data_IF_047334704782
#
_entry.id   IF_047334704782
#
_cell.length_a   1.000
_cell.length_b   1.000
_cell.length_c   1.000
_cell.angle_alpha   90.00
_cell.angle_beta   90.00
_cell.angle_gamma   90.00
#
_symmetry.space_group_name_H-M   'P 1'
#
loop_
_entity.id
_entity.type
_entity.pdbx_description
1 polymer ?
#
# COMPACT_ATOMS: atom_id res chain seq x y z
N UNK A 1 22.13 9.38 4.10
CA UNK A 1 20.60 9.81 3.77
C UNK A 1 19.82 8.63 3.58
N UNK A 2 18.87 8.31 4.35
CA UNK A 2 18.08 7.29 4.63
C UNK A 2 16.77 7.62 3.80
N UNK A 3 16.42 6.50 2.65
CA UNK A 3 15.39 6.74 2.07
C UNK A 3 14.14 5.59 2.60
N UNK A 4 13.00 6.22 2.85
CA UNK A 4 11.77 5.17 3.42
C UNK A 4 11.03 5.28 3.10
N UNK A 5 9.90 4.29 2.43
CA UNK A 5 8.67 4.44 1.89
C UNK A 5 7.60 3.50 3.23
N UNK A 6 6.31 4.30 3.04
CA UNK A 6 5.41 4.07 3.66
C UNK A 6 5.09 2.34 3.52
N UNK A 7 5.57 1.53 2.73
CA UNK A 7 5.22 0.35 2.04
C UNK A 7 6.72 -0.37 3.02
N UNK A 8 7.89 0.05 3.29
CA UNK A 8 8.73 -0.49 4.32
C UNK A 8 8.60 -0.33 5.56
N UNK A 9 7.61 0.55 6.09
CA UNK A 9 7.27 0.51 7.58
C UNK A 9 6.15 -0.08 7.92
N UNK A 10 5.45 0.21 6.69
CA UNK A 10 4.38 -1.34 7.17
C UNK A 10 4.86 -2.91 7.17
N UNK A 11 5.71 -3.15 5.99
CA UNK A 11 6.18 -4.14 5.95
C UNK A 11 7.22 -4.60 7.26
N UNK A 12 7.75 -3.58 8.33
CA UNK A 12 8.85 -3.85 9.41
C UNK A 12 7.73 -3.52 10.52
N UNK A 13 6.57 -2.88 10.49
CA UNK A 13 5.76 -3.45 11.47
C UNK A 13 4.92 -4.99 11.45
N UNK A 14 4.39 -5.58 10.46
CA UNK A 14 4.43 -6.53 10.22
C UNK A 14 4.97 -7.64 10.49
N UNK A 15 6.32 -7.26 10.60
CA UNK A 15 7.66 -8.34 10.82
C UNK A 15 7.51 -7.98 12.49
N UNK A 16 7.42 -6.86 12.81
CA UNK A 16 7.79 -6.96 14.42
C UNK A 16 6.57 -7.76 15.39
N UNK A 17 5.43 -7.77 14.59
CA UNK A 17 4.46 -8.88 15.33
C UNK A 17 4.10 -10.00 14.83
N UNK A 18 5.32 -10.48 13.86
CA UNK A 18 5.31 -11.88 13.52
C UNK A 18 6.12 -12.79 14.55
N UNK A 19 6.09 -13.14 15.07
CA UNK A 19 7.17 -14.28 16.24
C UNK A 19 7.85 -15.20 15.30
N UNK A 20 6.96 -15.42 14.16
CA UNK A 20 8.13 -16.86 13.47
C UNK A 20 8.82 -16.08 11.99
N UNK A 21 8.72 -14.60 12.25
CA UNK A 21 9.49 -14.22 11.22
C UNK A 21 11.46 -13.83 11.73
N UNK A 22 12.18 -14.36 10.89
CA UNK A 22 13.78 -13.87 11.36
C UNK A 22 13.62 -12.72 10.75
N UNK A 23 15.16 -11.93 11.54
CA UNK A 23 15.84 -10.80 10.92
C UNK A 23 15.93 -10.82 9.29
N UNK A 24 16.59 -11.87 8.67
CA UNK A 24 16.84 -12.39 7.48
C UNK A 24 15.94 -12.16 6.50
N UNK A 25 14.27 -12.58 7.35
CA UNK A 25 13.42 -12.16 6.28
C UNK A 25 13.27 -11.00 6.33
N UNK A 26 13.36 -10.14 7.13
CA UNK A 26 13.10 -8.43 6.82
C UNK A 26 14.43 -8.33 5.36
N UNK A 27 15.54 -8.60 6.05
CA UNK A 27 16.96 -8.49 5.35
C UNK A 27 16.82 -8.45 3.46
N UNK A 28 16.04 -9.99 3.42
CA UNK A 28 15.37 -9.98 2.05
C UNK A 28 14.42 -9.55 1.16
N UNK A 29 13.76 -8.78 2.35
CA UNK A 29 12.20 -8.12 1.43
C UNK A 29 13.22 -6.56 1.03
N UNK A 30 14.03 -6.11 2.04
CA UNK A 30 14.45 -4.96 1.90
C UNK A 30 15.65 -4.65 0.85
N UNK A 31 15.94 -5.81 0.57
CA UNK A 31 17.36 -6.42 -0.80
C UNK A 31 16.23 -6.85 -1.75
N UNK A 32 15.49 -6.67 -1.96
CA UNK A 32 14.29 -7.24 -2.79
C UNK A 32 15.04 -8.63 -3.18
N UNK A 33 15.23 -9.46 -2.29
CA UNK A 33 15.96 -11.11 -3.18
C UNK A 33 14.21 -11.65 -2.99
N UNK A 34 12.96 -11.61 -2.47
CA UNK A 34 11.68 -12.52 -2.44
C UNK A 34 11.13 -11.87 -3.97
N UNK A 35 11.21 -12.60 -4.58
CA UNK A 35 9.65 -12.69 -5.73
C UNK A 35 8.77 -12.22 -5.63
N UNK A 36 7.68 -11.49 -6.28
CA UNK A 36 6.41 -11.10 -5.77
C UNK A 36 5.94 -12.58 -5.76
N UNK A 37 4.81 -12.54 -5.63
CA UNK A 37 3.86 -14.28 -5.22
C UNK A 37 2.93 -13.44 -6.61
N UNK A 38 2.13 -14.27 -7.39
CA UNK A 38 1.22 -14.59 -7.98
C UNK A 38 -0.34 -13.32 -7.43
N UNK A 39 -0.38 -14.09 -6.36
CA UNK A 39 -1.77 -12.55 -5.95
C UNK A 39 -1.17 -11.45 -5.91
N UNK A 40 0.69 -11.36 -5.34
CA UNK A 40 0.69 -9.70 -5.30
C UNK A 40 1.19 -8.98 -7.09
N UNK A 41 1.63 -9.79 -8.13
CA UNK A 41 1.76 -10.05 -9.79
C UNK A 41 0.07 -9.75 -10.44
N UNK A 42 -0.97 -10.14 -9.75
CA UNK A 42 -2.36 -9.64 -9.89
C UNK A 42 -2.71 -8.82 -9.24
N UNK A 43 -2.43 -8.01 -7.94
CA UNK A 43 -2.61 -7.03 -7.46
C UNK A 43 -2.27 -5.67 -8.59
N UNK A 44 -1.20 -6.08 -8.71
CA UNK A 44 -0.28 -4.73 -9.22
C UNK A 44 -1.13 -4.50 -10.65
N UNK A 45 -1.38 -5.67 -11.32
CA UNK A 45 -1.83 -5.59 -12.49
C UNK A 45 -3.81 -4.82 -12.57
N UNK A 46 -3.97 -5.34 -11.27
CA UNK A 46 -5.32 -4.83 -11.03
C UNK A 46 -5.04 -2.87 -10.71
N UNK A 47 -4.26 -2.68 -10.23
CA UNK A 47 -3.71 -1.45 -10.10
C UNK A 47 -3.71 -0.69 -11.02
N UNK A 48 -2.55 -1.20 -11.86
CA UNK A 48 -2.91 -0.50 -13.59
C UNK A 48 -4.06 -0.15 -14.28
N UNK A 49 -5.31 -1.03 -13.94
CA UNK A 49 -6.53 -0.89 -14.24
C UNK A 49 -7.08 0.05 -14.05
N UNK A 50 -6.93 -0.40 -13.02
CA UNK A 50 -7.83 1.39 -11.81
C UNK A 50 -7.31 2.72 -12.73
N UNK A 51 -5.78 2.84 -13.04
CA UNK A 51 -5.12 3.90 -13.02
C UNK A 51 -5.47 4.58 -14.28
N UNK A 52 -5.49 3.38 -15.49
CA UNK A 52 -5.80 3.35 -16.74
C UNK A 52 -7.30 4.04 -16.96
N UNK A 53 -8.19 3.47 -15.84
CA UNK A 53 -9.55 4.05 -15.92
C UNK A 53 -10.11 5.25 -16.29
N UNK A 54 -11.23 6.04 -17.35
CA UNK A 54 -11.36 6.92 -16.97
C UNK A 54 -12.72 7.50 -16.82
N UNK A 55 -13.16 8.84 -17.04
CA UNK A 55 -14.75 8.88 -16.17
C UNK A 55 -15.52 8.16 -17.51
N UNK A 56 -16.72 7.38 -16.92
CA UNK A 56 -17.50 6.40 -17.41
C UNK A 56 -17.01 5.78 -18.05
N UNK A 57 -15.80 5.59 -17.84
CA UNK A 57 -15.58 3.88 -18.43
C UNK A 57 -16.36 2.47 -17.97
N UNK A 58 -17.17 1.45 -18.40
CA UNK A 58 -17.83 0.97 -17.92
C UNK A 58 -16.65 -0.57 -17.85
N UNK A 59 -16.23 -1.12 -16.66
CA UNK A 59 -15.56 -2.06 -16.59
C UNK A 59 -16.07 -3.21 -16.49
N UNK A 60 -16.21 -4.59 -17.62
CA UNK A 60 -17.13 -5.14 -17.39
C UNK A 60 -15.81 -6.62 -17.06
N UNK A 61 -14.50 -6.46 -18.34
CA UNK A 61 -14.05 -7.83 -18.06
C UNK A 61 -12.87 -7.26 -18.80
N UNK A 62 -11.71 -7.34 -18.07
CA UNK A 62 -10.30 -6.31 -18.36
C UNK A 62 -9.20 -7.80 -18.41
N UNK A 63 -8.63 -7.04 -19.35
CA UNK A 63 -6.35 -7.45 -19.32
C UNK A 63 -5.44 -6.67 -19.08
N UNK A 64 -4.89 -7.13 -18.07
CA UNK A 64 -3.59 -6.59 -17.73
C UNK A 64 -2.68 -7.49 -17.77
N UNK A 65 -1.50 -7.08 -17.46
CA UNK A 65 0.17 -7.62 -17.92
C UNK A 65 -0.54 -9.48 -17.62
N UNK A 66 -1.33 -9.82 -18.61
CA UNK A 66 -1.61 -11.28 -18.71
C UNK A 66 -2.34 -12.23 -17.73
N UNK A 67 -3.21 -10.86 -16.59
CA UNK A 67 -4.27 -11.50 -16.17
C UNK A 67 -5.67 -10.83 -16.28
N UNK A 68 -6.41 -11.59 -15.90
CA UNK A 68 -7.88 -11.11 -16.23
C UNK A 68 -8.83 -10.77 -15.37
N UNK A 69 -9.82 -10.24 -15.46
CA UNK A 69 -10.28 -9.74 -14.42
C UNK A 69 -11.51 -9.56 -14.80
N UNK A 70 -12.79 -9.82 -14.08
CA UNK A 70 -14.22 -9.89 -14.12
C UNK A 70 -15.01 -9.27 -13.28
N UNK A 71 -15.41 -7.97 -13.44
CA UNK A 71 -16.00 -6.77 -12.84
C UNK A 71 -17.44 -6.69 -13.23
N UNK A 72 -18.04 -7.50 -13.95
CA UNK A 72 -19.75 -7.84 -14.19
C UNK A 72 -20.27 -8.29 -12.97
N UNK A 73 -19.63 -9.01 -11.82
CA UNK A 73 -20.67 -9.25 -10.84
C UNK A 73 -20.82 -7.97 -9.80
N UNK A 74 -20.05 -6.76 -10.26
CA UNK A 74 -20.03 -5.52 -9.38
C UNK A 74 -20.60 -4.79 -10.34
N UNK A 75 -22.26 -4.73 -9.39
CA UNK A 75 -23.04 -2.98 -9.52
C UNK A 75 -22.52 -2.17 -8.85
N UNK A 76 -21.51 -1.52 -9.25
CA UNK A 76 -21.53 -0.28 -8.48
C UNK A 76 -20.54 0.80 -8.94
N UNK A 77 -20.47 1.92 -8.77
CA UNK A 77 -19.57 2.89 -9.15
C UNK A 77 -18.85 3.55 -8.30
N UNK A 78 -17.30 3.40 -8.73
CA UNK A 78 -16.33 3.64 -7.77
C UNK A 78 -15.34 4.92 -8.13
N UNK A 79 -15.60 5.54 -7.23
CA UNK A 79 -14.84 6.79 -7.38
C UNK A 79 -13.39 6.96 -7.48
N UNK A 80 -12.74 7.11 -8.46
CA UNK A 80 -11.08 7.26 -9.23
C UNK A 80 -10.76 8.86 -9.25
N UNK A 81 -10.15 9.33 -8.18
CA UNK A 81 -9.55 10.71 -8.69
C UNK A 81 -8.70 10.53 -9.65
N UNK A 82 -8.48 12.22 -10.46
CA UNK A 82 -7.85 11.84 -11.71
C UNK A 82 -6.39 12.20 -11.31
N UNK A 83 -6.00 12.67 -9.80
CA UNK A 83 -4.66 12.34 -9.76
C UNK A 83 -4.38 11.01 -9.38
N UNK A 84 -3.69 10.19 -10.18
CA UNK A 84 -3.30 9.04 -9.52
C UNK A 84 -1.71 8.55 -9.42
N UNK A 85 -1.32 7.98 -9.34
CA UNK A 85 0.70 7.53 -8.78
C UNK A 85 0.95 8.60 -8.72
N UNK A 86 0.23 9.39 -7.67
CA UNK A 86 0.96 10.52 -6.90
C UNK A 86 2.20 10.19 -5.93
N UNK A 87 3.28 10.93 -6.47
CA UNK A 87 4.53 10.50 -5.81
C UNK A 87 4.76 12.30 -4.59
N UNK A 88 4.94 11.73 -3.45
CA UNK A 88 5.99 12.77 -2.94
C UNK A 88 6.98 11.99 -1.91
N UNK A 89 7.97 13.30 -2.37
CA UNK A 89 9.30 13.25 -1.28
C UNK A 89 9.37 14.14 -0.40
N UNK A 90 9.45 13.91 1.02
CA UNK A 90 9.61 14.63 2.33
C UNK A 90 10.96 13.89 2.95
N UNK A 91 11.81 15.66 2.92
CA UNK A 91 12.72 15.66 3.99
C UNK A 91 12.65 15.86 5.04
N UNK A 92 13.31 15.35 6.36
CA UNK A 92 12.99 15.30 7.87
C UNK A 92 14.28 14.90 8.74
N UNK A 93 14.32 15.29 9.99
CA UNK A 93 15.47 14.70 10.63
C UNK A 93 14.71 13.90 11.40
N UNK A 94 15.04 12.57 11.75
CA UNK A 94 14.62 11.72 12.95
C UNK A 94 16.02 11.44 13.77
N UNK A 95 16.15 11.76 15.14
CA UNK A 95 17.51 11.38 15.67
C UNK A 95 18.72 11.71 15.31
N UNK A 96 18.64 12.91 14.85
CA UNK A 96 19.74 13.04 14.03
C UNK A 96 20.17 12.71 12.65
N UNK A 97 19.29 11.39 11.88
CA UNK A 97 19.94 11.27 10.53
C UNK A 97 18.99 12.09 9.92
N UNK A 98 19.09 12.85 8.69
CA UNK A 98 18.68 13.09 7.54
C UNK A 98 17.94 11.95 6.78
N UNK A 99 16.47 11.78 6.82
CA UNK A 99 15.71 11.01 6.38
C UNK A 99 15.25 11.64 5.21
N UNK A 100 14.78 11.01 4.06
CA UNK A 100 13.93 11.26 3.31
C UNK A 100 12.41 10.27 3.15
N UNK A 101 11.45 10.87 3.34
CA UNK A 101 10.41 10.13 3.52
C UNK A 101 9.51 10.06 2.16
N UNK A 102 9.38 8.82 1.28
CA UNK A 102 8.80 8.39 0.27
C UNK A 102 7.62 7.76 -0.39
N UNK A 103 6.18 8.75 -0.11
CA UNK A 103 5.05 8.19 -0.87
C UNK A 103 4.98 8.12 -2.13
N UNK A 104 4.26 7.07 -2.70
CA UNK A 104 3.58 6.85 -3.74
C UNK A 104 1.99 6.32 -3.33
N UNK A 105 1.25 7.22 -3.90
CA UNK A 105 -0.83 6.71 -3.56
C UNK A 105 -1.32 6.24 -5.05
N UNK A 106 -1.90 5.48 -4.82
CA UNK A 106 -2.48 5.26 -6.16
C UNK A 106 -3.75 6.49 -6.44
N UNK A 107 -4.03 7.13 -5.47
CA UNK A 107 -4.87 8.39 -6.39
C UNK A 107 -5.03 8.89 -5.16
N UNK A 108 -5.34 10.30 -5.42
CA UNK A 108 -5.37 11.61 -4.14
C UNK A 108 -6.19 12.55 -4.59
N UNK A 109 -7.68 13.04 -3.80
CA UNK A 109 -8.48 13.79 -4.28
C UNK A 109 -8.12 14.98 -2.72
N UNK A 110 -8.12 16.18 -3.02
CA UNK A 110 -8.30 17.52 -2.13
C UNK A 110 -8.63 16.80 -0.65
N UNK A 111 -7.27 16.75 0.38
CA UNK A 111 -7.57 16.32 1.72
C UNK A 111 -8.09 14.83 1.79
N UNK A 112 -7.73 13.53 1.02
CA UNK A 112 -8.61 12.51 0.91
C UNK A 112 -7.64 11.59 -0.58
N UNK A 113 -6.65 10.79 0.21
CA UNK A 113 -5.98 9.79 -0.19
C UNK A 113 -6.51 8.43 -0.28
N UNK A 114 -6.52 7.95 -1.68
CA UNK A 114 -6.76 6.60 -1.95
C UNK A 114 -5.87 5.88 -2.38
N UNK A 115 -5.45 4.27 -1.78
CA UNK A 115 -5.24 2.96 -2.00
C UNK A 115 -6.45 2.11 -2.29
N UNK A 116 -5.78 1.20 -3.63
CA UNK A 116 -6.73 0.08 -4.25
C UNK A 116 -5.94 -0.97 -3.25
N UNK A 117 -6.55 -2.38 -3.15
CA UNK A 117 -6.37 -3.64 -2.50
C UNK A 117 -6.78 -4.62 -3.52
N UNK A 118 -6.51 -5.38 -4.12
CA UNK A 118 -6.85 -6.76 -4.43
C UNK A 118 -6.81 -7.58 -3.18
N UNK A 119 -7.96 -8.49 -2.85
CA UNK A 119 -7.73 -9.46 -1.97
C UNK A 119 -8.94 -10.36 -1.56
N UNK A 120 -8.38 -11.84 -2.12
CA UNK A 120 -9.04 -12.56 -1.38
C UNK A 120 -10.21 -12.76 0.02
N UNK A 121 -10.03 -11.44 0.91
CA UNK A 121 -10.47 -11.37 2.12
C UNK A 121 -10.86 -10.01 2.08
N UNK A 122 -12.19 -9.61 2.89
CA UNK A 122 -12.49 -8.75 3.16
C UNK A 122 -12.35 -8.26 4.72
N UNK A 123 -11.39 -8.05 5.46
CA UNK A 123 -11.32 -8.02 6.80
C UNK A 123 -10.44 -6.51 6.97
N UNK A 124 -11.29 -6.23 7.41
CA UNK A 124 -11.11 -4.34 7.51
C UNK A 124 -10.37 -3.96 8.69
N UNK A 125 -10.08 -4.82 9.40
CA UNK A 125 -9.71 -4.77 10.98
C UNK A 125 -7.87 -4.91 10.36
N UNK A 126 -7.57 -5.72 9.84
CA UNK A 126 -6.57 -6.09 9.10
C UNK A 126 -5.49 -4.59 9.15
N UNK A 127 -6.39 -3.55 8.72
CA UNK A 127 -5.83 -1.95 7.84
C UNK A 127 -6.05 -1.25 9.46
N UNK A 128 -6.52 -1.22 10.57
CA UNK A 128 -6.56 -0.30 11.65
C UNK A 128 -5.35 0.24 11.96
N UNK A 129 -4.19 -1.24 12.29
CA UNK A 129 -3.42 -0.64 12.59
C UNK A 129 -2.11 -0.30 11.80
N UNK A 130 -2.21 -0.23 10.37
CA UNK A 130 -1.63 -0.29 9.01
C UNK A 130 -0.53 1.18 9.48
N UNK A 131 0.83 0.90 8.85
CA UNK A 131 1.35 2.09 9.27
C UNK A 131 1.68 2.77 7.77
N UNK A 132 0.92 2.27 6.23
CA UNK A 132 0.86 2.89 5.40
C UNK A 132 0.11 3.78 5.50
N UNK A 133 -1.29 3.75 6.03
CA UNK A 133 -2.07 4.80 5.50
C UNK A 133 -1.87 6.10 7.04
N UNK A 134 -1.18 5.64 8.14
CA UNK A 134 -0.63 7.07 8.85
C UNK A 134 0.23 7.55 8.58
N UNK A 135 1.43 6.34 7.74
CA UNK A 135 2.58 8.01 6.45
C UNK A 135 1.86 8.42 5.53
N UNK A 136 0.70 8.09 4.93
CA UNK A 136 0.76 8.90 3.75
C UNK A 136 -0.17 10.03 4.42
N UNK A 137 -1.23 10.13 5.84
CA UNK A 137 -1.51 10.94 6.07
C UNK A 137 -0.75 12.23 6.59
N UNK A 138 -0.02 11.61 7.41
CA UNK A 138 1.34 12.46 8.13
C UNK A 138 1.89 13.23 7.21
N UNK A 139 2.54 12.21 5.91
CA UNK A 139 3.67 12.91 4.88
C UNK A 139 2.80 13.70 4.04
N UNK A 140 1.64 13.40 3.52
CA UNK A 140 1.06 14.63 2.19
C UNK A 140 0.26 15.40 3.03
N UNK A 141 0.03 15.67 4.42
CA UNK A 141 -0.61 16.71 4.94
C UNK A 141 -1.73 16.98 4.86
N UNK A 142 -2.96 15.28 4.81
CA UNK A 142 -4.25 15.06 4.43
C UNK A 142 -5.22 14.42 5.63
N UNK A 143 -6.88 14.52 5.19
CA UNK A 143 -6.99 14.26 7.04
C UNK A 143 -7.61 12.77 6.62
N UNK A 144 -8.14 12.32 5.42
CA UNK A 144 -8.70 11.29 5.01
C UNK A 144 -7.57 10.14 4.40
N UNK A 145 -8.19 8.64 4.48
CA UNK A 145 -7.84 7.89 3.86
C UNK A 145 -8.63 6.74 3.84
N UNK A 146 -8.75 6.14 2.20
CA UNK A 146 -9.50 5.31 2.06
C UNK A 146 -9.18 4.44 1.18
N UNK A 147 -8.84 2.93 2.06
CA UNK A 147 -8.78 1.63 1.35
C UNK A 147 -10.04 1.46 0.52
N UNK A 148 -9.72 1.38 -0.84
CA UNK A 148 -10.88 0.78 -1.77
C UNK A 148 -10.50 -0.88 -1.88
N UNK A 149 -11.26 -1.87 -1.24
CA UNK A 149 -10.91 -3.05 -1.18
C UNK A 149 -11.45 -3.83 -2.18
N UNK A 150 -11.13 -4.71 -3.16
CA UNK A 150 -11.64 -5.26 -4.09
C UNK A 150 -11.35 -6.64 -3.97
N UNK A 151 -12.52 -7.23 -3.41
CA UNK A 151 -12.56 -8.50 -3.31
C UNK A 151 -12.45 -9.74 -4.28
N UNK A 152 -11.36 -10.50 -4.50
CA UNK A 152 -11.28 -11.26 -5.56
C UNK A 152 -10.99 -12.47 -5.03
N UNK A 153 -11.65 -13.51 -6.48
CA UNK A 153 -11.36 -15.06 -6.27
C UNK A 153 -11.48 -15.88 -7.65
N UNK A 154 -10.28 -16.11 -7.63
CA UNK A 154 -9.80 -17.21 -8.76
C UNK A 154 -10.50 -18.18 -8.75
N UNK A 155 -11.68 -18.98 -9.38
CA UNK A 155 -11.85 -20.17 -9.74
C UNK A 155 -10.92 -21.52 -9.96
N UNK A 156 -10.49 -22.57 -9.42
CA UNK A 156 -9.63 -23.64 -9.93
C UNK A 156 -9.34 -24.02 -11.52
N UNK A 157 -10.26 -23.93 -11.97
CA UNK A 157 -10.11 -24.39 -13.53
C UNK A 157 -10.61 -23.10 -14.83
N UNK A 158 -10.41 -22.57 -14.28
CA UNK A 158 -10.14 -20.56 -14.85
C UNK A 158 -9.21 -19.96 -14.72
N UNK A 159 -8.39 -18.92 -15.78
CA UNK A 159 -7.50 -18.28 -15.45
C UNK A 159 -8.14 -16.68 -15.40
N UNK A 160 -9.42 -16.75 -14.70
CA UNK A 160 -9.82 -15.37 -14.50
C UNK A 160 -10.31 -14.77 -13.13
N UNK A 161 -9.91 -13.98 -12.35
CA UNK A 161 -10.34 -13.22 -11.12
C UNK A 161 -11.29 -12.52 -11.17
N UNK A 162 -12.27 -12.96 -10.51
CA UNK A 162 -13.90 -12.89 -10.24
C UNK A 162 -13.49 -12.02 -9.52
N UNK A 163 -14.16 -10.53 -9.51
CA UNK A 163 -14.58 -9.48 -8.48
C UNK A 163 -15.84 -9.51 -8.12
N UNK A 164 -15.91 -9.48 -6.83
CA UNK A 164 -17.36 -10.20 -6.30
C UNK A 164 -18.05 -8.99 -5.14
N UNK A 165 -17.21 -7.90 -4.74
CA UNK A 165 -16.97 -7.31 -3.69
C UNK A 165 -16.54 -5.90 -3.63
N UNK A 166 -16.57 -4.67 -3.86
CA UNK A 166 -16.03 -3.10 -3.67
C UNK A 166 -16.57 -3.12 -2.12
N UNK A 167 -15.69 -2.97 -1.33
CA UNK A 167 -15.69 -2.12 -0.02
C UNK A 167 -14.86 -0.90 0.46
N UNK A 168 -14.94 0.40 -0.09
CA UNK A 168 -14.28 1.25 1.09
C UNK A 168 -14.08 1.17 2.43
N UNK A 169 -13.11 1.91 2.92
CA UNK A 169 -12.68 1.23 4.01
C UNK A 169 -12.01 2.58 4.62
N UNK A 170 -12.18 3.73 5.48
CA UNK A 170 -11.63 5.29 5.86
C UNK A 170 -11.39 4.84 6.57
N UNK A 171 -9.92 5.60 7.13
CA UNK A 171 -8.99 6.17 8.21
C UNK A 171 -9.21 7.72 8.23
N UNK A 172 -8.86 8.32 9.35
CA UNK A 172 -9.35 9.78 9.79
C UNK A 172 -7.51 10.19 10.34
N UNK A 173 -7.25 11.26 10.12
CA UNK A 173 -6.39 11.85 10.85
C UNK A 173 -6.48 11.84 12.44
N UNK A 174 -5.43 11.81 13.20
CA UNK A 174 -5.88 11.89 14.66
C UNK A 174 -4.24 12.35 15.19
N UNK A 175 -4.73 12.83 16.12
CA UNK A 175 -3.73 13.67 17.43
C UNK A 175 -2.94 12.74 17.59
N UNK A 176 -1.45 12.99 17.05
CA UNK A 176 -0.21 12.40 17.70
C UNK A 176 0.02 11.55 16.59
N UNK A 177 -0.39 11.34 15.42
CA UNK A 177 0.01 10.46 14.26
C UNK A 177 1.21 10.83 13.74
N UNK A 178 1.99 11.87 13.92
CA UNK A 178 3.24 11.99 13.59
C UNK A 178 4.18 11.15 14.31
N UNK A 179 4.14 11.48 15.63
CA UNK A 179 4.65 10.91 16.64
C UNK A 179 4.48 9.53 16.27
N UNK A 180 3.39 9.11 15.96
CA UNK A 180 3.21 7.24 15.75
C UNK A 180 4.64 7.09 14.17
N UNK A 181 4.42 7.20 13.83
CA UNK A 181 4.90 7.74 12.55
C UNK A 181 6.56 7.88 12.87
N UNK A 182 7.46 8.88 13.56
CA UNK A 182 8.32 8.97 13.77
C UNK A 182 9.31 8.17 14.83
N UNK A 183 8.34 7.22 15.80
CA UNK A 183 8.42 6.29 16.29
C UNK A 183 8.72 5.04 15.64
N UNK A 184 8.11 4.88 14.60
CA UNK A 184 8.36 3.46 13.89
C UNK A 184 9.74 3.77 12.85
N UNK A 185 9.98 5.02 12.48
CA UNK A 185 11.17 5.51 11.55
C UNK A 185 12.45 5.47 12.44
N UNK A 186 12.12 5.64 13.43
CA UNK A 186 13.03 5.64 14.40
C UNK A 186 13.74 4.29 14.38
N UNK A 187 12.79 3.58 14.97
CA UNK A 187 12.85 2.07 14.98
C UNK A 187 13.28 0.78 13.74
N UNK A 188 13.20 1.57 12.67
CA UNK A 188 13.61 1.06 11.34
C UNK A 188 14.95 1.59 11.44
N UNK A 189 15.24 3.02 11.78
CA UNK A 189 16.48 3.21 11.15
C UNK A 189 17.54 2.68 12.20
N UNK A 190 17.18 2.39 13.21
CA UNK A 190 18.01 1.62 14.34
C UNK A 190 18.43 0.65 13.78
N UNK A 191 16.96 -0.47 13.26
CA UNK A 191 16.82 -1.82 12.12
C UNK A 191 18.02 -1.74 11.38
N UNK A 192 18.23 -0.96 10.29
CA UNK A 192 18.63 -0.31 8.88
C UNK A 192 20.20 -0.54 9.32
N UNK A 193 20.88 0.30 10.43
CA UNK A 193 22.06 0.75 10.45
C UNK A 193 22.76 -0.50 11.32
N UNK A 194 21.92 -1.44 11.63
CA UNK A 194 22.32 -2.58 12.54
C UNK A 194 22.98 -3.70 11.27
N UNK A 195 21.48 -3.98 10.87
CA UNK A 195 21.86 -5.01 10.28
C UNK A 195 22.07 -4.73 8.10
N UNK A 196 21.37 -4.25 7.61
CA UNK A 196 21.75 -3.59 6.26
C UNK A 196 22.62 -2.03 5.85
N UNK A 197 23.63 -1.75 6.77
CA UNK A 197 23.83 -0.44 6.86
C UNK A 197 24.59 0.20 5.18
N UNK A 198 24.53 -0.66 4.43
CA UNK A 198 24.73 -0.29 2.70
C UNK A 198 23.53 0.45 2.29
N UNK A 199 22.12 0.18 3.08
CA UNK A 199 20.89 1.20 2.49
C UNK A 199 21.09 2.66 2.97
N UNK A 200 22.09 3.10 3.84
CA UNK A 200 22.40 4.31 3.83
C UNK A 200 23.69 4.71 2.72
N UNK A 201 23.14 6.02 2.33
CA UNK A 201 24.09 6.17 1.45
C UNK A 201 24.11 7.59 1.23
#
# INVERSE_FOLDING_TARGET
MIRISATQLESYRRWLLNDESTIDNMIDFLLKRTPPTEAMRAGLAFHKVLETAKYNDELAIVEQDGFKFDLSGLDCEIALPEAKEFKLEKQTVIDGELVTFVGVVDAIKVNEIFDHKLTSQLNAENYIDSMQWRCYLDWFDCDKFTYNLFQSYKPANQDVYLIKTFLPVSFYRYEGIDLDVRNMASSFICFVKNYIPELIK
#
